data_IF_702762959878
#
_entry.id   IF_702762959878
#
_cell.length_a   1.000
_cell.length_b   1.000
_cell.length_c   1.000
_cell.angle_alpha   90.00
_cell.angle_beta   90.00
_cell.angle_gamma   90.00
#
_symmetry.space_group_name_H-M   'P 1'
#
loop_
_entity.id
_entity.type
_entity.pdbx_description
1 polymer ?
#
# COMPACT_ATOMS: atom_id res chain seq x y z
N UNK A 1 36.27 -43.09 -17.10
CA UNK A 1 35.80 -41.83 -17.33
C UNK A 1 34.52 -41.58 -17.90
N UNK A 2 34.03 -40.69 -17.01
CA UNK A 2 32.87 -39.56 -17.30
C UNK A 2 31.58 -40.56 -17.07
N UNK A 3 31.18 -40.17 -15.80
CA UNK A 3 29.25 -40.68 -15.69
C UNK A 3 28.82 -39.69 -14.38
N UNK A 4 29.62 -38.45 -14.85
CA UNK A 4 29.04 -37.44 -13.30
C UNK A 4 28.29 -36.46 -14.25
N UNK A 5 27.71 -36.19 -15.72
CA UNK A 5 27.31 -35.39 -15.87
C UNK A 5 25.97 -35.18 -15.91
N UNK A 6 25.17 -36.69 -15.88
CA UNK A 6 23.27 -36.37 -15.82
C UNK A 6 23.09 -36.07 -14.13
N UNK A 7 24.26 -35.79 -13.24
CA UNK A 7 23.66 -35.12 -11.89
C UNK A 7 23.66 -33.87 -11.98
N UNK A 8 24.47 -33.43 -12.25
CA UNK A 8 24.65 -32.05 -12.28
C UNK A 8 23.44 -31.65 -12.99
N UNK A 9 22.66 -32.29 -14.07
CA UNK A 9 21.70 -32.06 -14.96
C UNK A 9 20.18 -31.66 -14.28
N UNK A 10 20.08 -32.91 -13.37
CA UNK A 10 19.08 -33.25 -12.47
C UNK A 10 18.74 -32.25 -11.99
N UNK A 11 19.66 -31.60 -10.63
CA UNK A 11 20.28 -30.62 -9.79
C UNK A 11 19.92 -29.27 -10.36
N UNK A 12 20.53 -28.67 -11.55
CA UNK A 12 19.81 -27.70 -12.23
C UNK A 12 18.31 -27.43 -12.39
N UNK A 13 17.76 -28.80 -13.20
CA UNK A 13 16.57 -28.97 -13.29
C UNK A 13 15.33 -28.59 -12.33
N UNK A 14 15.79 -29.12 -11.28
CA UNK A 14 14.99 -28.96 -9.91
C UNK A 14 15.26 -28.02 -9.11
N UNK A 15 16.39 -27.69 -9.36
CA UNK A 15 16.03 -26.28 -8.97
C UNK A 15 15.81 -24.92 -9.08
N UNK A 16 15.62 -25.46 -11.04
CA UNK A 16 14.91 -24.27 -11.63
C UNK A 16 12.87 -25.00 -11.55
N UNK A 17 12.90 -25.92 -11.51
CA UNK A 17 11.44 -26.24 -10.52
C UNK A 17 10.97 -25.69 -9.31
N UNK A 18 11.56 -25.80 -8.47
CA UNK A 18 11.87 -25.11 -7.07
C UNK A 18 11.20 -23.97 -7.24
N UNK A 19 11.94 -23.23 -8.04
CA UNK A 19 12.03 -21.75 -8.32
C UNK A 19 10.63 -21.12 -9.10
N UNK A 20 10.21 -21.82 -9.90
CA UNK A 20 8.67 -21.74 -10.74
C UNK A 20 7.74 -22.26 -9.54
N UNK A 21 7.77 -22.87 -9.13
CA UNK A 21 6.95 -23.18 -7.62
C UNK A 21 6.45 -22.36 -6.56
N UNK A 22 7.87 -22.00 -5.97
CA UNK A 22 7.98 -21.00 -5.07
C UNK A 22 8.18 -19.55 -5.17
N UNK A 23 8.07 -19.33 -6.37
CA UNK A 23 9.13 -17.87 -6.35
C UNK A 23 7.87 -16.81 -6.71
N UNK A 24 7.63 -16.36 -5.59
CA UNK A 24 6.60 -15.13 -5.77
C UNK A 24 7.36 -14.06 -6.73
N UNK A 25 7.66 -13.57 -8.01
CA UNK A 25 8.29 -12.72 -8.69
C UNK A 25 8.70 -11.42 -7.38
N UNK A 26 9.65 -10.76 -8.13
CA UNK A 26 9.75 -9.56 -7.28
C UNK A 26 8.30 -8.84 -7.18
N UNK A 27 8.30 -7.88 -5.83
CA UNK A 27 7.55 -6.92 -5.81
C UNK A 27 7.10 -5.96 -6.72
N UNK A 28 6.18 -6.21 -7.52
CA UNK A 28 5.29 -5.11 -8.49
C UNK A 28 5.64 -3.73 -8.29
N UNK A 29 6.48 -3.11 -9.16
CA UNK A 29 6.43 -1.78 -8.61
C UNK A 29 5.63 -0.92 -8.97
N UNK A 30 4.91 -1.20 -10.42
CA UNK A 30 3.75 -0.31 -10.86
C UNK A 30 2.35 -1.35 -11.01
N UNK A 31 1.49 -0.32 -11.08
CA UNK A 31 0.30 -1.19 -11.08
C UNK A 31 -1.40 0.05 -11.24
N UNK A 32 -2.35 -0.60 -11.47
CA UNK A 32 -3.54 0.06 -11.78
C UNK A 32 -4.70 -0.07 -10.66
N UNK A 33 -4.94 0.71 -10.08
CA UNK A 33 -5.94 0.83 -9.01
C UNK A 33 -7.18 0.58 -10.08
N UNK A 34 -7.80 -0.85 -9.06
CA UNK A 34 -8.87 -1.48 -9.65
C UNK A 34 -10.01 -1.40 -8.81
N UNK A 35 -9.86 -1.10 -7.35
CA UNK A 35 -11.16 -0.91 -6.37
C UNK A 35 -10.47 -0.52 -5.27
N UNK A 36 -11.20 0.34 -4.71
CA UNK A 36 -10.53 1.44 -3.10
C UNK A 36 -11.65 0.68 -2.35
N UNK A 37 -10.94 -0.03 -0.86
CA UNK A 37 -12.21 -0.72 0.12
C UNK A 37 -12.03 0.34 0.69
N UNK A 38 -11.45 1.04 1.47
CA UNK A 38 -11.62 1.83 2.56
C UNK A 38 -10.36 3.32 1.94
N UNK A 39 -10.31 3.77 2.89
CA UNK A 39 -9.25 5.15 2.72
C UNK A 39 -7.85 4.81 2.85
N UNK A 40 -7.71 3.61 2.97
CA UNK A 40 -6.21 3.14 2.92
C UNK A 40 -5.99 1.47 3.06
N UNK A 41 -6.83 1.17 1.66
CA UNK A 41 -6.92 -0.49 1.84
C UNK A 41 -7.27 -0.19 0.32
N UNK A 42 -6.73 -0.60 -1.08
CA UNK A 42 -7.02 -0.42 -2.04
C UNK A 42 -6.75 -2.13 -3.00
N UNK A 43 -7.23 -2.64 -3.79
CA UNK A 43 -6.71 -3.21 -4.87
C UNK A 43 -6.30 -3.15 -6.17
N UNK A 44 -5.24 -3.31 -6.24
CA UNK A 44 -4.08 -2.85 -7.70
C UNK A 44 -4.12 -3.83 -8.63
N UNK A 45 -4.27 -4.21 -9.86
CA UNK A 45 -3.73 -4.84 -10.77
C UNK A 45 -2.13 -4.63 -11.47
N UNK A 46 -1.25 -5.16 -10.98
CA UNK A 46 -0.03 -5.50 -11.95
C UNK A 46 0.32 -6.77 -13.18
N UNK A 47 0.11 -6.29 -14.15
CA UNK A 47 0.18 -7.34 -15.16
C UNK A 47 -1.54 -8.20 -14.79
N UNK A 48 -1.06 -9.25 -14.96
CA UNK A 48 -2.09 -10.77 -14.57
C UNK A 48 -2.50 -10.55 -12.76
N UNK A 49 -1.95 -10.11 -12.24
CA UNK A 49 -1.80 -10.20 -10.47
C UNK A 49 -3.25 -9.20 -10.20
N UNK A 50 -4.05 -9.56 -9.14
CA UNK A 50 -4.75 -9.10 -8.13
C UNK A 50 -3.47 -8.70 -7.14
N UNK A 51 -3.83 -7.70 -6.49
CA UNK A 51 -3.01 -7.64 -5.04
C UNK A 51 -4.09 -6.59 -3.82
N UNK A 52 -4.40 -6.98 -2.77
CA UNK A 52 -4.77 -6.47 -1.61
C UNK A 52 -3.94 -5.59 -0.91
N UNK A 53 -3.41 -4.29 -1.11
CA UNK A 53 -2.63 -3.03 -0.62
C UNK A 53 -3.04 -2.16 0.71
N UNK A 54 -2.70 -2.51 1.67
CA UNK A 54 -2.71 -2.05 2.76
C UNK A 54 -1.60 -0.38 2.62
N UNK A 55 -1.85 0.49 3.19
CA UNK A 55 -0.96 1.99 2.72
C UNK A 55 -0.44 2.39 4.27
N UNK A 56 0.97 1.82 3.90
CA UNK A 56 1.90 1.91 4.75
C UNK A 56 1.71 3.89 5.59
N UNK A 57 1.96 3.68 7.04
CA UNK A 57 2.41 4.81 7.85
C UNK A 57 1.44 5.53 8.22
N UNK A 58 0.06 5.28 7.91
CA UNK A 58 -1.92 5.60 7.80
C UNK A 58 -2.33 4.85 8.47
N UNK A 59 -3.37 5.68 9.36
CA UNK A 59 -5.00 4.90 9.36
C UNK A 59 -5.78 5.74 9.03
N UNK A 60 -6.84 5.22 8.41
CA UNK A 60 -7.90 6.00 8.46
C UNK A 60 -9.44 5.64 9.24
N UNK A 61 -10.27 6.66 8.79
CA UNK A 61 -11.18 5.96 10.30
C UNK A 61 -12.19 5.01 9.58
N UNK A 62 -12.52 3.56 10.25
CA UNK A 62 -12.90 2.27 10.00
C UNK A 62 -14.25 2.22 8.95
N UNK A 63 -14.74 1.50 7.89
CA UNK A 63 -16.27 1.89 7.11
C UNK A 63 -16.44 0.87 6.46
N UNK A 64 -15.81 -0.18 7.11
CA UNK A 64 -16.13 -1.94 6.25
C UNK A 64 -15.97 -3.01 7.51
N UNK A 65 -15.41 -2.88 8.58
CA UNK A 65 -15.70 -4.05 9.76
C UNK A 65 -16.76 -3.64 9.83
N UNK A 66 -17.61 -4.81 10.17
CA UNK A 66 -18.67 -5.15 10.55
C UNK A 66 -19.21 -5.38 11.90
N UNK A 67 -18.12 -5.66 12.44
CA UNK A 67 -17.84 -5.74 13.60
C UNK A 67 -17.86 -4.38 14.82
N UNK A 68 -17.44 -3.17 13.45
CA UNK A 68 -17.23 -1.83 14.57
C UNK A 68 -18.32 -1.04 13.91
N UNK A 69 -18.35 -0.04 14.58
CA UNK A 69 -19.37 1.11 14.01
C UNK A 69 -18.16 1.80 13.19
N UNK A 70 -18.95 2.46 11.94
CA UNK A 70 -18.32 3.34 11.07
C UNK A 70 -17.43 4.40 11.88
N UNK A 71 -16.48 4.88 12.02
CA UNK A 71 -15.13 6.05 12.10
C UNK A 71 -15.81 7.21 11.92
N UNK A 72 -15.90 8.09 12.86
CA UNK A 72 -16.08 9.29 12.20
C UNK A 72 -15.18 9.91 11.20
N UNK A 73 -15.53 10.75 10.28
CA UNK A 73 -15.26 10.74 9.18
C UNK A 73 -14.68 9.93 8.03
N UNK A 74 -14.89 8.52 8.32
CA UNK A 74 -14.67 7.51 7.84
C UNK A 74 -15.27 7.45 6.23
N UNK A 75 -16.27 8.05 6.28
CA UNK A 75 -17.22 7.87 4.59
C UNK A 75 -16.44 8.65 3.97
N UNK A 76 -15.93 10.18 4.28
CA UNK A 76 -15.42 11.20 3.44
C UNK A 76 -14.04 10.85 3.23
N UNK A 77 -13.04 9.96 4.01
CA UNK A 77 -12.12 9.67 3.79
C UNK A 77 -11.53 8.52 2.74
N UNK A 78 -12.72 7.03 2.95
CA UNK A 78 -12.79 6.67 1.98
C UNK A 78 -13.47 6.80 0.33
N UNK A 79 -14.53 7.86 0.42
CA UNK A 79 -15.05 8.72 -0.80
C UNK A 79 -13.84 9.70 -1.29
N UNK A 80 -13.03 10.41 -0.68
CA UNK A 80 -11.96 11.33 -1.20
C UNK A 80 -10.68 10.17 -1.97
N UNK A 81 -10.31 8.68 -0.93
CA UNK A 81 -9.49 7.78 -1.92
C UNK A 81 -9.66 7.24 -3.15
N UNK A 82 -11.28 7.08 -3.19
CA UNK A 82 -12.07 6.50 -4.29
C UNK A 82 -11.63 7.25 -5.27
N UNK A 83 -12.05 8.49 -5.02
CA UNK A 83 -11.76 9.88 -6.31
C UNK A 83 -10.23 9.76 -6.71
N UNK A 84 -9.53 9.85 -5.52
CA UNK A 84 -8.29 9.87 -6.10
C UNK A 84 -7.42 9.05 -7.05
N UNK A 85 -7.86 7.85 -6.67
CA UNK A 85 -6.98 6.78 -7.33
C UNK A 85 -7.95 5.89 -7.89
N UNK A 86 -9.34 5.11 -8.12
CA UNK A 86 -9.99 4.58 -8.94
C UNK A 86 -9.24 4.57 -10.54
N UNK A 87 -9.11 3.31 -10.82
CA UNK A 87 -8.81 3.27 -12.14
C UNK A 87 -7.47 4.21 -12.36
N UNK A 88 -6.50 4.38 -11.62
CA UNK A 88 -5.30 5.11 -11.87
C UNK A 88 -4.22 4.54 -11.87
N UNK A 89 -3.53 4.93 -12.59
CA UNK A 89 -1.77 4.43 -12.45
C UNK A 89 -1.31 4.50 -11.02
N UNK A 90 -0.64 3.80 -10.48
CA UNK A 90 0.39 3.77 -9.22
C UNK A 90 1.62 3.36 -9.60
N UNK A 91 2.74 4.30 -8.98
CA UNK A 91 3.83 3.46 -8.29
C UNK A 91 3.55 3.05 -6.38
N UNK A 92 3.87 1.64 -6.51
CA UNK A 92 3.83 1.18 -5.05
C UNK A 92 5.46 1.14 -4.88
N UNK A 93 5.67 1.57 -3.79
CA UNK A 93 7.05 1.41 -2.63
C UNK A 93 7.05 1.05 -1.99
N UNK A 94 8.12 -0.26 -1.38
CA UNK A 94 8.03 -1.03 -0.42
C UNK A 94 8.87 -0.59 0.87
N UNK A 95 8.62 -1.29 2.16
CA UNK A 95 9.58 -0.71 3.52
C UNK A 95 9.94 -2.16 3.59
N UNK A 96 10.51 -2.21 4.74
CA UNK A 96 11.36 -3.81 4.89
C UNK A 96 10.65 -5.01 5.22
N UNK A 97 9.00 -4.68 5.61
CA UNK A 97 7.72 -5.99 5.79
C UNK A 97 6.93 -5.61 4.73
N UNK A 98 7.11 -6.54 3.65
CA UNK A 98 6.33 -6.61 2.26
C UNK A 98 4.57 -6.90 3.18
N UNK A 99 4.34 -7.61 4.01
CA UNK A 99 3.14 -8.14 3.97
C UNK A 99 2.81 -8.56 5.48
N UNK A 100 1.60 -7.40 5.81
CA UNK A 100 0.89 -8.07 7.04
C UNK A 100 0.58 -9.22 7.52
N UNK A 101 0.24 -9.73 8.78
CA UNK A 101 -0.62 -10.79 9.39
C UNK A 101 -1.86 -10.87 8.60
N UNK A 102 -2.47 -10.24 7.71
CA UNK A 102 -3.20 -10.74 6.92
C UNK A 102 -3.00 -11.05 5.14
N UNK A 103 -1.89 -11.30 5.19
CA UNK A 103 -1.41 -11.17 4.13
C UNK A 103 -1.52 -10.09 3.06
N UNK A 104 -1.92 -9.00 3.61
CA UNK A 104 -1.98 -7.67 2.31
C UNK A 104 -0.31 -7.21 1.94
N UNK A 105 0.06 -6.77 0.83
CA UNK A 105 0.72 -6.21 0.90
C UNK A 105 1.34 -4.89 1.01
N UNK A 106 2.07 -3.91 1.79
CA UNK A 106 2.42 -3.11 2.39
C UNK A 106 3.01 -2.33 1.66
N UNK A 107 2.41 -1.04 1.43
CA UNK A 107 3.33 -0.63 0.27
C UNK A 107 2.84 1.39 0.63
N UNK A 108 3.50 1.98 0.48
CA UNK A 108 3.27 3.52 0.03
C UNK A 108 2.95 3.86 -1.67
N UNK A 109 2.25 4.48 -1.58
CA UNK A 109 1.49 4.36 -3.17
C UNK A 109 1.61 5.96 -3.41
N UNK A 110 2.40 6.28 -4.57
CA UNK A 110 2.49 7.66 -5.33
C UNK A 110 1.62 7.50 -6.68
N UNK A 111 0.75 8.47 -6.81
CA UNK A 111 -0.17 8.23 -7.99
C UNK A 111 0.36 8.88 -9.19
N UNK A 112 0.95 8.13 -10.43
CA UNK A 112 1.58 8.94 -11.42
C UNK A 112 0.87 10.22 -12.17
N UNK A 113 1.54 11.13 -12.26
CA UNK A 113 0.73 12.34 -13.23
C UNK A 113 1.65 12.77 -14.14
N UNK A 114 1.02 12.19 -15.41
CA UNK A 114 1.65 13.03 -16.61
C UNK A 114 2.11 14.51 -16.87
N UNK A 115 3.25 14.73 -17.02
CA UNK A 115 3.95 16.13 -16.96
C UNK A 115 3.96 16.89 -15.60
N UNK A 116 3.83 16.24 -14.50
CA UNK A 116 4.23 16.43 -13.22
C UNK A 116 4.87 15.42 -12.38
N UNK A 117 5.29 15.75 -11.42
CA UNK A 117 5.79 14.93 -9.74
C UNK A 117 5.02 14.07 -9.32
N UNK A 118 5.02 12.57 -9.19
CA UNK A 118 4.32 11.71 -8.93
C UNK A 118 3.52 12.25 -7.30
N UNK A 119 2.12 11.92 -6.96
CA UNK A 119 1.57 12.43 -6.10
C UNK A 119 1.82 11.44 -4.74
N UNK A 120 2.65 11.61 -3.67
CA UNK A 120 2.68 10.84 -2.75
C UNK A 120 1.69 10.64 -1.69
N UNK A 121 0.53 9.86 -1.80
CA UNK A 121 -0.82 9.25 -1.48
C UNK A 121 -0.90 9.34 0.02
N UNK A 122 0.17 8.92 0.33
CA UNK A 122 -0.12 8.78 2.03
C UNK A 122 0.02 10.07 2.14
N UNK A 123 1.04 10.73 2.28
CA UNK A 123 1.21 12.17 2.74
C UNK A 123 -0.07 13.20 2.23
N UNK A 124 -0.15 12.99 1.34
CA UNK A 124 -1.74 13.23 0.49
C UNK A 124 -2.84 13.09 1.15
N UNK A 125 -3.50 12.18 1.38
CA UNK A 125 -3.93 11.96 2.42
C UNK A 125 -4.13 12.68 4.36
N UNK A 126 -2.92 12.27 4.57
CA UNK A 126 -2.42 13.10 6.06
C UNK A 126 -2.47 14.22 6.26
N UNK A 127 -2.11 15.05 5.51
CA UNK A 127 -2.13 16.64 5.16
C UNK A 127 -3.42 17.33 5.14
N UNK A 128 -4.16 16.48 4.36
CA UNK A 128 -5.54 17.19 4.34
C UNK A 128 -6.51 16.60 5.37
N UNK A 129 -6.05 15.77 6.03
CA UNK A 129 -7.03 15.23 7.50
C UNK A 129 -7.50 14.19 7.27
N UNK A 130 -7.49 13.58 5.88
CA UNK A 130 -8.31 12.37 6.00
C UNK A 130 -7.86 10.89 6.47
N UNK A 131 -6.42 11.26 7.44
CA UNK A 131 -5.89 9.66 7.55
C UNK A 131 -5.11 10.23 8.80
N UNK A 132 -5.11 9.37 9.91
CA UNK A 132 -4.21 9.82 11.11
C UNK A 132 -2.58 8.66 10.56
N UNK A 133 -1.44 9.12 11.54
CA UNK A 133 0.01 8.64 11.27
C UNK A 133 -0.51 7.14 12.10
N UNK A 134 0.04 6.25 10.97
CA UNK A 134 0.43 4.86 12.01
C UNK A 134 1.55 4.14 11.50
N UNK A 135 2.87 4.50 12.32
CA UNK A 135 4.38 3.97 12.03
C UNK A 135 4.08 2.45 12.86
N UNK A 136 4.05 1.62 12.11
CA UNK A 136 4.47 0.17 13.08
C UNK A 136 6.03 -0.35 12.39
N UNK A 137 7.02 -0.36 12.92
CA UNK A 137 7.92 -0.97 12.95
C UNK A 137 8.17 -2.59 12.06
N UNK A 138 8.83 -2.88 10.71
CA UNK A 138 9.99 -2.31 10.66
C UNK A 138 9.86 -1.39 9.81
N UNK A 139 8.48 -0.76 9.64
CA UNK A 139 8.07 0.02 8.40
C UNK A 139 7.96 1.43 8.49
N UNK A 140 8.95 2.06 8.29
CA UNK A 140 9.03 3.29 9.82
C UNK A 140 9.64 4.26 8.29
N UNK A 141 9.87 4.51 7.14
CA UNK A 141 10.77 5.20 6.18
C UNK A 141 9.96 6.58 6.02
N UNK A 142 9.11 6.71 6.17
CA UNK A 142 8.38 7.78 6.33
C UNK A 142 7.40 8.09 7.83
N UNK A 143 7.49 8.03 8.99
CA UNK A 143 7.27 8.13 9.70
C UNK A 143 7.38 9.75 10.25
N UNK A 144 8.78 10.33 10.25
CA UNK A 144 8.70 11.44 11.01
C UNK A 144 8.21 12.68 9.47
N UNK A 145 8.06 12.34 8.76
CA UNK A 145 7.51 13.21 7.63
C UNK A 145 5.85 13.16 7.47
N UNK A 146 5.38 12.08 7.73
CA UNK A 146 4.13 11.84 7.90
C UNK A 146 3.66 12.45 9.18
N UNK A 147 4.21 12.53 10.04
CA UNK A 147 4.08 13.10 11.52
C UNK A 147 3.56 14.14 11.71
N UNK A 148 5.21 14.80 10.86
CA UNK A 148 4.57 16.68 10.80
C UNK A 148 3.85 17.07 10.47
N UNK A 149 3.36 16.22 9.08
CA UNK A 149 1.97 16.80 8.30
C UNK A 149 0.92 16.45 8.85
N UNK A 150 0.73 15.41 10.18
CA UNK A 150 -0.76 14.86 11.14
C UNK A 150 -0.55 16.36 11.84
N UNK A 151 0.48 16.66 12.20
CA UNK A 151 0.43 17.98 13.54
C UNK A 151 -0.14 18.99 12.59
N UNK A 152 0.61 19.68 11.28
CA UNK A 152 0.12 20.91 10.53
C UNK A 152 -1.45 20.44 9.93
N UNK A 153 -2.20 19.86 9.87
CA UNK A 153 -3.26 19.25 9.89
C UNK A 153 -3.92 19.08 10.89
N UNK A 154 -3.65 18.50 11.82
CA UNK A 154 -4.72 18.76 13.23
C UNK A 154 -4.14 20.66 13.77
N UNK A 155 -3.46 21.03 13.84
CA UNK A 155 -3.67 22.90 14.22
C UNK A 155 -4.30 23.45 13.18
N UNK A 156 -4.33 22.90 12.04
CA UNK A 156 -5.29 24.04 10.90
C UNK A 156 -6.75 23.22 10.91
N UNK A 157 -6.96 22.30 11.97
CA UNK A 157 -8.69 21.90 11.55
C UNK A 157 -9.00 20.97 10.38
N UNK A 158 -8.11 20.45 9.80
CA UNK A 158 -8.39 19.83 7.98
C UNK A 158 -9.22 18.45 8.90
N UNK A 159 -9.99 18.48 7.94
CA UNK A 159 -10.66 17.36 7.84
C UNK A 159 -11.44 16.53 9.14
N UNK A 160 -10.93 15.61 9.28
CA UNK A 160 -10.88 14.70 10.55
C UNK A 160 -10.72 15.60 11.90
N UNK A 161 -9.82 16.51 11.93
CA UNK A 161 -9.78 17.18 13.24
C UNK A 161 -10.32 18.11 13.28
N UNK A 162 -11.27 18.56 12.73
CA UNK A 162 -12.42 19.72 12.81
C UNK A 162 -13.84 18.66 13.20
N UNK A 163 -13.49 17.88 12.01
CA UNK A 163 -15.26 16.85 12.35
C UNK A 163 -15.09 15.88 13.57
N UNK A 164 -14.25 15.34 13.87
CA UNK A 164 -14.20 14.46 14.96
C UNK A 164 -13.97 14.97 16.21
N UNK A 165 -13.59 16.43 16.79
CA UNK A 165 -12.99 17.10 17.85
C UNK A 165 -13.16 16.21 19.15
#
# INVERSE_FOLDING_TARGET
MSRLIPILIVAALAAAGWWWVHGAGPPPAEATVSHVVDGDTVWVRAGTRSLDVRLLGIDTPETVDPHRPVGCFGPEASAYTKHLLTGRRVRLVYDRQLHDTYGRWLAYIYLERPGRPDLFVNARLVSAGYARTLSIPPNTAHATDLSALEREAALAGRGLWAACG
#
